data_IF_814537328737
#
_entry.id   IF_814537328737
#
_cell.length_a   1.000
_cell.length_b   1.000
_cell.length_c   1.000
_cell.angle_alpha   90.00
_cell.angle_beta   90.00
_cell.angle_gamma   90.00
#
_symmetry.space_group_name_H-M   'P 1'
#
loop_
_entity.id
_entity.type
_entity.pdbx_description
1 polymer ?
#
# COMPACT_ATOMS: atom_id res chain seq x y z
N UNK A 1 24.60 -26.69 20.14
CA UNK A 1 23.93 -25.52 21.22
C UNK A 1 22.49 -25.62 20.65
N UNK A 2 22.08 -25.59 19.40
CA UNK A 2 21.21 -25.41 18.82
C UNK A 2 20.06 -27.07 19.23
N UNK A 3 21.02 -27.89 18.51
CA UNK A 3 20.21 -29.20 19.02
C UNK A 3 20.02 -29.77 20.58
N UNK A 4 21.18 -29.19 21.16
CA UNK A 4 20.54 -29.10 23.26
C UNK A 4 19.20 -28.43 23.55
N UNK A 5 19.64 -27.01 22.75
CA UNK A 5 17.97 -26.46 22.65
C UNK A 5 16.54 -27.06 22.19
N UNK A 6 16.79 -27.60 21.26
CA UNK A 6 15.53 -28.52 20.75
C UNK A 6 15.12 -29.98 21.75
N UNK A 7 16.46 -30.39 22.11
CA UNK A 7 16.57 -31.35 23.45
C UNK A 7 15.92 -31.07 24.74
N UNK A 8 15.86 -29.97 25.06
CA UNK A 8 15.28 -29.48 26.19
C UNK A 8 14.08 -28.96 26.21
N UNK A 9 13.33 -28.52 24.70
CA UNK A 9 12.39 -28.46 24.46
C UNK A 9 11.46 -29.68 24.67
N UNK A 10 12.07 -30.75 23.96
CA UNK A 10 10.92 -31.76 23.41
C UNK A 10 10.29 -32.62 24.82
N UNK A 11 11.51 -33.08 25.80
CA UNK A 11 11.29 -33.88 26.31
C UNK A 11 9.82 -33.99 26.94
N UNK A 12 9.42 -32.73 27.75
CA UNK A 12 8.47 -32.19 28.58
C UNK A 12 7.25 -32.48 27.60
N UNK A 13 7.34 -32.82 26.25
CA UNK A 13 5.83 -32.81 25.48
C UNK A 13 5.37 -31.91 24.94
N UNK A 14 4.00 -31.70 25.55
CA UNK A 14 3.26 -30.29 24.98
C UNK A 14 4.08 -29.40 26.35
N UNK A 15 4.66 -28.30 25.57
CA UNK A 15 5.04 -27.59 26.95
C UNK A 15 4.24 -25.98 27.09
N UNK A 16 3.40 -25.68 27.40
CA UNK A 16 2.48 -24.23 26.96
C UNK A 16 3.59 -23.16 26.97
N UNK A 17 4.32 -23.30 27.80
CA UNK A 17 5.27 -22.30 27.45
C UNK A 17 5.58 -22.13 26.17
N UNK A 18 6.48 -22.74 25.76
CA UNK A 18 6.56 -23.08 24.24
C UNK A 18 5.52 -22.46 23.30
N UNK A 19 4.05 -22.82 23.21
CA UNK A 19 3.53 -22.46 22.53
C UNK A 19 2.83 -21.00 22.78
N UNK A 20 2.89 -20.65 24.30
CA UNK A 20 2.35 -19.44 24.35
C UNK A 20 3.90 -18.30 23.89
N UNK A 21 4.64 -18.46 23.76
CA UNK A 21 5.68 -18.34 23.36
C UNK A 21 5.84 -17.77 22.14
N UNK A 22 5.27 -19.00 20.80
CA UNK A 22 5.27 -18.93 19.09
C UNK A 22 3.75 -17.95 18.87
N UNK A 23 3.00 -18.09 20.13
CA UNK A 23 1.59 -17.54 19.46
C UNK A 23 1.70 -15.90 19.72
N UNK A 24 2.61 -15.75 20.93
CA UNK A 24 2.91 -14.27 21.18
C UNK A 24 3.54 -13.32 20.22
N UNK A 25 4.59 -14.31 19.56
CA UNK A 25 5.32 -14.18 18.49
C UNK A 25 4.40 -13.96 16.96
N UNK A 26 3.66 -14.17 17.27
CA UNK A 26 2.75 -14.27 15.85
C UNK A 26 2.03 -13.18 15.81
N UNK A 27 1.69 -13.00 17.03
CA UNK A 27 0.27 -11.55 17.43
C UNK A 27 1.72 -10.59 17.28
N UNK A 28 2.90 -10.25 17.99
CA UNK A 28 3.90 -9.28 17.84
C UNK A 28 3.85 -9.49 16.14
N UNK A 29 4.64 -10.42 15.35
CA UNK A 29 4.43 -9.82 13.82
C UNK A 29 3.40 -9.49 12.93
N UNK A 30 2.31 -9.98 13.42
CA UNK A 30 1.13 -9.72 13.29
C UNK A 30 0.82 -7.90 12.79
N UNK A 31 0.43 -7.38 14.27
CA UNK A 31 0.77 -6.03 14.51
C UNK A 31 1.82 -5.42 13.78
N UNK A 32 2.98 -5.68 13.69
CA UNK A 32 4.19 -4.70 13.13
C UNK A 32 4.16 -4.93 11.97
N UNK A 33 3.86 -5.85 11.05
CA UNK A 33 3.93 -6.32 9.75
C UNK A 33 2.62 -5.78 8.73
N UNK A 34 2.00 -6.56 9.49
CA UNK A 34 0.47 -6.74 8.56
C UNK A 34 -0.40 -5.25 8.86
N UNK A 35 -0.56 -4.73 10.02
CA UNK A 35 -1.12 -4.14 10.56
C UNK A 35 -0.94 -2.76 9.70
N UNK A 36 0.32 -1.88 9.31
CA UNK A 36 0.65 -1.11 8.66
C UNK A 36 1.11 -1.62 7.05
N UNK A 37 0.70 -2.63 6.55
CA UNK A 37 0.40 -2.81 5.42
C UNK A 37 -1.00 -2.11 4.83
N UNK A 38 -1.71 -2.55 5.66
CA UNK A 38 -3.59 -2.20 5.34
C UNK A 38 -3.60 -1.00 5.78
N UNK A 39 -2.92 -0.24 6.85
CA UNK A 39 -2.86 0.81 6.66
C UNK A 39 -2.48 1.72 5.30
N UNK A 40 -1.04 1.46 4.99
CA UNK A 40 -0.79 2.27 3.89
C UNK A 40 -2.26 1.78 2.48
N UNK A 41 -2.33 0.66 2.15
CA UNK A 41 -3.24 -0.03 1.10
C UNK A 41 -4.31 0.98 1.22
N UNK A 42 -5.33 1.40 2.61
CA UNK A 42 -6.18 2.15 2.93
C UNK A 42 -6.23 3.44 2.34
N UNK A 43 -4.93 4.28 2.58
CA UNK A 43 -4.70 5.86 2.58
C UNK A 43 -4.64 5.48 0.96
N UNK A 44 -3.87 4.70 0.21
CA UNK A 44 -3.92 4.45 -1.13
C UNK A 44 -5.13 4.35 -1.95
N UNK A 45 -5.97 3.85 -1.25
CA UNK A 45 -7.28 3.68 -1.96
C UNK A 45 -7.77 4.59 -1.72
N UNK A 46 -7.79 5.47 -0.84
CA UNK A 46 -8.62 6.84 -0.50
C UNK A 46 -7.97 8.02 -1.48
N UNK A 47 -7.01 7.80 -1.57
CA UNK A 47 -6.21 8.76 -2.48
C UNK A 47 -6.72 8.74 -4.37
N UNK A 48 -7.01 7.23 -4.48
CA UNK A 48 -7.52 7.10 -6.05
C UNK A 48 -9.32 7.06 -6.15
N UNK A 49 -9.89 7.11 -4.65
CA UNK A 49 -11.12 7.21 -4.44
C UNK A 49 -11.76 8.84 -4.74
N UNK A 50 -10.22 9.71 -4.10
CA UNK A 50 -10.67 11.25 -3.92
C UNK A 50 -10.14 11.66 -5.21
N UNK A 51 -9.90 10.67 -6.16
CA UNK A 51 -9.37 11.91 -7.83
C UNK A 51 -10.43 12.18 -8.45
N UNK A 52 -10.24 13.71 -8.77
CA UNK A 52 -10.71 14.57 -9.16
C UNK A 52 -9.98 15.03 -10.55
N UNK A 53 -11.20 15.74 -11.48
CA UNK A 53 -10.64 16.31 -12.43
C UNK A 53 -10.21 17.55 -12.15
N UNK A 54 -8.66 17.41 -12.61
CA UNK A 54 -8.06 19.39 -12.52
C UNK A 54 -6.71 18.75 -11.63
N UNK A 55 -6.93 17.43 -11.00
CA UNK A 55 -6.11 16.96 -10.05
C UNK A 55 -4.77 16.51 -10.96
N UNK A 56 -3.35 17.14 -10.35
CA UNK A 56 -1.85 17.16 -10.66
C UNK A 56 -1.64 15.98 -10.02
N UNK A 57 -0.99 14.82 -10.83
CA UNK A 57 -0.78 13.73 -10.48
C UNK A 57 0.29 12.99 -11.12
N UNK A 58 1.13 12.66 -10.32
CA UNK A 58 2.18 11.56 -10.45
C UNK A 58 2.29 9.64 -10.50
N UNK A 59 2.21 8.75 -11.71
CA UNK A 59 2.04 8.01 -11.93
C UNK A 59 3.77 6.67 -11.11
N UNK A 60 3.05 5.64 -10.83
CA UNK A 60 4.32 4.55 -10.55
C UNK A 60 5.05 4.82 -11.47
N UNK A 61 5.28 4.81 -12.99
CA UNK A 61 6.14 5.15 -13.90
C UNK A 61 6.99 6.63 -14.15
N UNK A 62 6.24 7.72 -13.24
CA UNK A 62 7.61 8.64 -13.00
C UNK A 62 6.61 9.65 -14.27
N UNK A 63 5.69 9.45 -14.68
CA UNK A 63 4.19 10.33 -15.47
C UNK A 63 3.59 11.58 -14.61
N UNK A 64 3.97 12.77 -15.09
CA UNK A 64 3.17 13.58 -14.05
C UNK A 64 2.33 14.64 -14.99
N UNK A 65 0.77 14.56 -14.86
CA UNK A 65 0.21 14.90 -15.76
C UNK A 65 -1.28 15.85 -14.69
N UNK A 66 -2.26 15.98 -15.45
CA UNK A 66 -3.44 16.86 -14.96
C UNK A 66 -4.44 16.05 -15.48
N UNK A 67 -5.00 15.75 -14.40
CA UNK A 67 -6.47 14.83 -14.78
C UNK A 67 -7.69 15.45 -15.63
N UNK A 68 -7.70 14.88 -16.57
CA UNK A 68 -9.06 15.89 -17.40
C UNK A 68 -10.45 15.01 -17.52
N UNK A 69 -10.23 13.89 -17.11
CA UNK A 69 -10.99 13.08 -17.11
C UNK A 69 -11.05 12.01 -16.25
N UNK A 70 -12.57 11.38 -16.04
CA UNK A 70 -12.13 10.20 -14.86
C UNK A 70 -13.12 9.75 -15.47
N UNK A 71 -12.99 8.11 -16.19
CA UNK A 71 -13.97 7.03 -15.91
C UNK A 71 -13.90 5.77 -15.06
N UNK A 72 -14.99 4.67 -14.71
CA UNK A 72 -15.18 4.12 -13.34
C UNK A 72 -13.22 3.42 -12.97
N UNK A 73 -12.47 3.02 -13.80
CA UNK A 73 -11.25 2.55 -13.70
C UNK A 73 -10.34 3.13 -14.16
N UNK A 74 -10.87 4.15 -15.40
CA UNK A 74 -9.34 5.14 -16.01
C UNK A 74 -9.56 6.14 -15.60
N UNK A 75 -8.14 6.96 -15.92
CA UNK A 75 -8.45 8.21 -15.82
C UNK A 75 -7.66 8.40 -17.30
N UNK A 76 -7.92 9.83 -17.42
CA UNK A 76 -7.53 10.34 -18.81
C UNK A 76 -6.46 11.74 -18.59
N UNK A 77 -5.04 11.47 -18.42
CA UNK A 77 -4.32 12.62 -18.27
C UNK A 77 -3.46 13.60 -19.17
N UNK A 78 -3.51 15.21 -19.14
CA UNK A 78 -3.07 15.73 -20.29
C UNK A 78 -1.21 16.16 -19.56
N UNK A 79 -0.56 15.46 -20.45
CA UNK A 79 1.08 15.83 -19.77
C UNK A 79 1.62 16.67 -20.98
N UNK A 80 2.90 17.36 -20.60
CA UNK A 80 3.49 18.06 -21.25
C UNK A 80 2.67 19.19 -21.76
N UNK A 81 4.00 20.36 -22.61
CA UNK A 81 3.41 21.16 -22.86
C UNK A 81 2.78 20.85 -24.33
N UNK A 82 2.63 20.42 -25.00
CA UNK A 82 2.03 19.62 -25.97
C UNK A 82 0.65 19.42 -26.27
N UNK A 83 0.44 18.97 -24.56
CA UNK A 83 -1.09 18.30 -24.45
C UNK A 83 -1.28 17.66 -24.87
N UNK A 84 -0.46 16.19 -24.11
CA UNK A 84 -0.52 14.93 -24.69
C UNK A 84 -1.52 14.67 -23.93
N UNK A 85 -2.51 13.50 -24.30
CA UNK A 85 -3.31 12.92 -23.84
C UNK A 85 -2.66 11.25 -23.66
N UNK A 86 -3.12 10.76 -22.37
CA UNK A 86 -2.80 9.67 -21.89
C UNK A 86 -3.91 8.68 -20.98
N UNK A 87 -4.27 7.94 -21.34
CA UNK A 87 -5.14 7.32 -20.83
C UNK A 87 -4.54 6.01 -20.00
N UNK A 88 -4.70 6.06 -18.24
CA UNK A 88 -3.96 5.38 -17.46
C UNK A 88 -5.15 4.80 -16.85
N UNK A 89 -4.92 3.55 -16.32
CA UNK A 89 -5.78 3.46 -14.58
C UNK A 89 -5.58 3.55 -13.79
N UNK A 90 -6.30 4.01 -12.64
CA UNK A 90 -6.82 4.77 -11.40
C UNK A 90 -5.59 3.95 -10.54
N UNK A 91 -5.53 2.71 -10.38
CA UNK A 91 -4.41 2.11 -10.02
C UNK A 91 -2.78 2.70 -10.31
N UNK A 92 -2.61 3.59 -11.50
CA UNK A 92 -1.25 3.13 -12.38
C UNK A 92 -0.47 4.77 -11.44
N UNK A 93 -2.01 5.54 -10.57
CA UNK A 93 -1.66 7.01 -9.44
C UNK A 93 -0.69 6.24 -8.62
N UNK A 94 0.47 6.97 -8.48
CA UNK A 94 0.93 7.30 -7.33
C UNK A 94 0.82 8.04 -6.07
N UNK A 95 1.11 9.61 -6.82
CA UNK A 95 0.55 10.35 -5.99
C UNK A 95 0.01 11.09 -6.40
N UNK A 96 -1.08 12.26 -5.75
CA UNK A 96 -1.58 13.81 -6.05
C UNK A 96 -0.61 14.87 -5.76
N UNK A 97 0.08 15.41 -6.43
CA UNK A 97 0.64 16.68 -6.43
C UNK A 97 0.21 17.73 -5.50
N UNK A 98 -0.91 18.26 -6.70
CA UNK A 98 -1.78 19.37 -6.46
C UNK A 98 -3.10 18.92 -6.56
N UNK A 99 -4.18 18.96 -5.58
CA UNK A 99 -5.35 19.47 -5.74
C UNK A 99 -6.03 19.81 -6.33
N UNK A 100 -6.94 19.84 -7.26
CA UNK A 100 -7.70 20.97 -7.99
C UNK A 100 -8.38 22.05 -7.18
N UNK A 101 -8.45 21.70 -5.98
CA UNK A 101 -8.95 22.15 -4.62
C UNK A 101 -8.03 23.76 -4.82
N UNK A 102 -6.65 23.27 -4.47
CA UNK A 102 -5.72 23.92 -4.34
C UNK A 102 -5.15 25.29 -5.55
N UNK A 103 -5.56 24.77 -6.36
CA UNK A 103 -5.47 25.92 -7.41
C UNK A 103 -6.19 26.62 -7.47
#
# INVERSE_FOLDING_TARGET
MFFNFLEEVQPAGFDFSGIIMIVLFLVVMYFFMIRPQKKQEKEIREMRDGLQVGDEITTIGGIIGEIISIKEETILIETSGDRTKIRLLKSAVKVVDVKAEDK
#
